data_IF_012698777477
#
_entry.id   IF_012698777477
#
_cell.length_a   1.000
_cell.length_b   1.000
_cell.length_c   1.000
_cell.angle_alpha   90.00
_cell.angle_beta   90.00
_cell.angle_gamma   90.00
#
_symmetry.space_group_name_H-M   'P 1'
#
loop_
_entity.id
_entity.type
_entity.pdbx_description
1 polymer ?
#
# COMPACT_ATOMS: atom_id res chain seq x y z
N UNK A 1 11.69 15.38 -17.25
CA UNK A 1 11.66 15.06 -16.00
C UNK A 1 11.24 13.42 -16.06
N UNK A 2 10.08 12.97 -16.95
CA UNK A 2 9.68 11.95 -17.30
C UNK A 2 10.32 10.78 -18.08
N UNK A 3 11.59 11.66 -18.96
CA UNK A 3 12.55 10.93 -19.99
C UNK A 3 13.76 10.36 -19.29
N UNK A 4 14.10 11.27 -18.14
CA UNK A 4 15.04 10.75 -16.46
C UNK A 4 15.08 9.35 -16.12
N UNK A 5 13.66 9.71 -15.59
CA UNK A 5 13.47 8.62 -14.87
C UNK A 5 13.06 7.41 -15.35
N UNK A 6 12.43 7.28 -16.91
CA UNK A 6 12.39 6.17 -18.04
C UNK A 6 13.51 5.91 -18.28
N UNK A 7 14.84 6.64 -18.86
CA UNK A 7 16.43 6.63 -19.24
C UNK A 7 16.89 5.87 -18.05
N UNK A 8 16.27 5.75 -16.61
CA UNK A 8 17.04 5.24 -15.20
C UNK A 8 16.54 3.92 -15.41
N UNK A 9 15.16 3.76 -15.51
CA UNK A 9 14.70 2.79 -14.94
C UNK A 9 14.17 1.67 -15.94
N UNK A 10 14.35 1.88 -17.40
CA UNK A 10 13.62 1.32 -18.08
C UNK A 10 11.77 0.84 -17.67
N UNK A 11 11.49 1.92 -16.89
CA UNK A 11 9.83 1.97 -16.97
C UNK A 11 9.40 2.99 -17.56
N UNK A 12 7.63 2.93 -18.20
CA UNK A 12 6.90 4.11 -18.27
C UNK A 12 6.15 4.84 -17.70
N UNK A 13 6.00 5.89 -17.32
CA UNK A 13 4.94 6.47 -16.85
C UNK A 13 4.08 7.63 -17.28
N UNK A 14 2.80 7.05 -16.52
CA UNK A 14 1.68 8.25 -17.50
C UNK A 14 1.34 9.02 -15.84
N UNK A 15 1.32 8.97 -15.00
CA UNK A 15 0.82 9.86 -13.48
C UNK A 15 1.75 9.87 -13.22
N UNK A 16 1.64 11.64 -12.19
CA UNK A 16 2.81 11.97 -11.82
C UNK A 16 1.88 12.44 -10.23
N UNK A 17 1.80 12.06 -8.84
CA UNK A 17 1.08 12.58 -7.88
C UNK A 17 2.00 13.65 -7.11
N UNK A 18 2.11 15.07 -6.81
CA UNK A 18 2.93 16.05 -6.30
C UNK A 18 2.78 16.01 -4.84
N UNK A 19 3.55 15.95 -4.03
CA UNK A 19 3.27 16.14 -2.48
C UNK A 19 3.88 16.54 -1.91
N UNK A 20 3.64 18.64 -1.55
CA UNK A 20 4.64 18.81 -0.79
C UNK A 20 4.31 18.77 0.61
N UNK A 21 5.27 18.88 1.45
CA UNK A 21 5.35 18.72 2.80
C UNK A 21 5.95 20.40 3.31
N UNK A 22 5.77 20.85 3.76
CA UNK A 22 5.75 22.18 4.18
C UNK A 22 6.85 22.39 5.27
N UNK A 23 6.70 21.65 6.49
CA UNK A 23 7.13 21.48 7.44
C UNK A 23 7.68 19.91 7.81
N UNK A 24 8.20 19.94 9.26
CA UNK A 24 8.41 18.93 10.12
C UNK A 24 6.82 18.31 10.26
N UNK A 25 6.15 18.50 10.50
CA UNK A 25 4.44 18.84 11.19
C UNK A 25 3.62 17.85 9.91
N UNK A 26 4.20 18.40 9.02
CA UNK A 26 3.26 17.14 7.39
C UNK A 26 3.98 16.60 7.79
N UNK A 27 3.18 14.68 7.05
CA UNK A 27 3.78 13.24 6.98
C UNK A 27 2.47 12.73 6.75
N UNK A 28 3.39 11.53 6.13
CA UNK A 28 2.01 10.48 5.47
C UNK A 28 2.42 9.09 6.60
N UNK A 29 1.25 8.90 6.78
CA UNK A 29 0.76 7.57 7.95
C UNK A 29 1.31 6.63 6.82
N UNK A 30 1.64 5.56 7.59
CA UNK A 30 2.11 4.17 6.71
C UNK A 30 0.62 3.74 6.65
N UNK A 31 0.85 3.45 5.10
CA UNK A 31 0.22 2.94 3.63
C UNK A 31 0.56 2.30 3.09
N UNK A 32 -0.14 1.44 2.10
CA UNK A 32 0.41 1.00 0.51
C UNK A 32 -0.33 1.42 -0.26
N UNK A 33 0.70 2.02 -1.57
CA UNK A 33 -0.34 3.04 -2.71
C UNK A 33 -1.03 1.49 -2.86
N UNK A 34 -2.46 2.03 -3.44
CA UNK A 34 -3.71 1.78 -4.75
C UNK A 34 -3.00 0.92 -5.36
N UNK A 35 -3.30 -0.53 -5.57
CA UNK A 35 -2.44 -1.19 -6.78
C UNK A 35 -4.19 -1.37 -7.71
N UNK A 36 -5.10 -1.27 -7.48
CA UNK A 36 -6.39 -1.16 -8.78
C UNK A 36 -6.18 -0.36 -10.05
N UNK A 37 -4.81 0.25 -9.67
CA UNK A 37 -4.98 1.11 -11.66
C UNK A 37 -3.37 0.84 -11.53
N UNK A 38 -2.71 0.34 -10.81
CA UNK A 38 -1.42 0.27 -11.90
C UNK A 38 -1.34 -0.81 -12.45
N UNK A 39 -0.39 -0.84 -13.52
CA UNK A 39 -0.10 -1.82 -14.70
C UNK A 39 0.57 -2.91 -14.04
N UNK A 40 0.43 -3.96 -14.29
CA UNK A 40 0.68 -5.31 -13.54
C UNK A 40 2.20 -4.83 -13.40
N UNK A 41 2.74 -5.65 -12.59
CA UNK A 41 4.80 -5.50 -12.41
C UNK A 41 5.08 -4.26 -12.49
N UNK A 42 4.79 -3.54 -12.86
CA UNK A 42 5.46 -2.02 -12.95
C UNK A 42 5.75 -1.38 -11.18
N UNK A 43 6.85 -0.42 -11.33
CA UNK A 43 6.95 -0.06 -9.78
C UNK A 43 6.33 1.56 -9.86
N UNK A 44 6.62 2.00 -8.56
CA UNK A 44 6.79 3.28 -8.45
C UNK A 44 7.79 3.71 -7.85
N UNK A 45 7.96 5.24 -8.53
CA UNK A 45 9.12 5.65 -8.05
C UNK A 45 8.73 7.04 -7.78
N UNK A 46 9.69 7.60 -6.62
CA UNK A 46 8.97 8.85 -5.79
C UNK A 46 10.28 9.69 -6.17
N UNK A 47 10.57 10.73 -6.81
CA UNK A 47 11.60 11.70 -7.18
C UNK A 47 11.48 12.69 -5.52
N UNK A 48 12.46 12.93 -4.95
CA UNK A 48 12.51 14.23 -3.90
C UNK A 48 13.41 15.23 -3.96
N UNK A 49 12.74 16.56 -3.87
CA UNK A 49 13.53 17.86 -3.99
C UNK A 49 13.32 18.33 -2.18
N UNK A 50 14.10 19.10 -2.28
CA UNK A 50 14.00 19.91 -1.53
C UNK A 50 14.92 18.95 0.44
N UNK A 51 14.11 19.26 1.50
CA UNK A 51 14.58 18.63 2.79
C UNK A 51 14.62 17.26 2.85
N UNK A 52 15.85 16.48 3.51
CA UNK A 52 16.07 15.25 3.79
C UNK A 52 14.56 14.54 4.25
N UNK A 53 13.76 13.61 4.37
CA UNK A 53 12.95 12.73 5.26
C UNK A 53 13.29 11.50 5.25
N UNK A 54 13.06 11.33 6.43
CA UNK A 54 12.63 9.60 6.84
C UNK A 54 11.63 8.61 6.14
N UNK A 55 12.48 7.88 4.80
CA UNK A 55 11.01 6.98 5.05
C UNK A 55 10.84 5.44 5.93
N UNK A 56 10.05 5.38 6.10
CA UNK A 56 9.75 4.09 6.92
C UNK A 56 9.35 2.63 5.82
N UNK A 57 9.48 1.65 6.00
CA UNK A 57 8.56 0.59 5.81
C UNK A 57 8.56 -0.37 6.52
N UNK A 58 7.54 -1.33 6.70
CA UNK A 58 6.72 -2.09 7.70
C UNK A 58 6.02 -3.24 7.37
N UNK A 59 6.44 -3.98 7.32
CA UNK A 59 6.25 -5.70 6.61
C UNK A 59 4.59 -6.00 7.59
N UNK A 60 3.74 -6.11 6.32
CA UNK A 60 2.23 -6.45 6.75
C UNK A 60 2.47 -8.13 7.50
N UNK A 61 1.58 -7.89 8.47
CA UNK A 61 0.93 -9.51 9.10
C UNK A 61 2.21 -10.19 9.62
N UNK A 62 3.14 -9.34 10.07
CA UNK A 62 4.05 -10.43 10.82
C UNK A 62 4.18 -10.29 11.87
N UNK A 63 3.98 -11.44 12.52
CA UNK A 63 3.76 -11.26 13.99
C UNK A 63 5.05 -12.21 14.53
N UNK A 64 5.89 -11.29 15.05
CA UNK A 64 7.29 -12.12 15.81
C UNK A 64 7.38 -11.19 17.40
N UNK A 65 8.11 -11.74 18.27
CA UNK A 65 8.01 -11.35 19.49
C UNK A 65 8.59 -10.05 19.75
N UNK A 66 9.39 -9.49 18.38
CA UNK A 66 10.36 -8.34 18.67
C UNK A 66 9.28 -7.41 17.54
N UNK A 67 8.38 -7.78 17.04
CA UNK A 67 7.54 -6.95 16.57
C UNK A 67 7.99 -6.98 14.83
N UNK A 68 7.25 -6.34 13.76
CA UNK A 68 7.04 -6.33 12.31
C UNK A 68 8.28 -6.00 11.94
N UNK A 69 8.73 -6.69 11.06
CA UNK A 69 9.93 -6.09 10.16
C UNK A 69 9.65 -5.04 10.13
N UNK A 70 10.97 -4.26 10.13
CA UNK A 70 11.11 -2.09 9.32
C UNK A 70 12.36 -2.00 9.36
N UNK A 71 12.41 -1.39 7.75
CA UNK A 71 13.78 -1.03 7.29
C UNK A 71 13.59 0.92 7.29
N UNK A 72 14.53 1.39 7.59
CA UNK A 72 14.09 3.16 7.96
C UNK A 72 15.43 3.55 6.47
N UNK A 73 15.00 4.24 6.09
CA UNK A 73 15.94 5.08 5.51
C UNK A 73 15.80 6.35 5.22
N UNK A 74 16.74 7.02 4.57
CA UNK A 74 16.53 8.90 4.29
C UNK A 74 16.56 8.77 3.03
N UNK A 75 15.46 9.64 2.61
CA UNK A 75 15.43 10.49 1.41
C UNK A 75 15.92 11.76 0.75
N UNK A 76 16.83 11.44 0.35
CA UNK A 76 17.41 13.49 0.15
C UNK A 76 17.43 13.89 -1.11
N UNK A 77 17.58 15.28 -1.10
CA UNK A 77 17.21 15.58 -2.21
C UNK A 77 17.86 15.17 -3.77
N UNK A 78 17.31 15.41 -4.48
CA UNK A 78 17.61 14.44 -5.65
C UNK A 78 17.85 13.56 -5.58
N UNK A 79 17.22 12.80 -4.82
CA UNK A 79 16.56 11.24 -4.61
C UNK A 79 15.62 10.45 -5.72
N UNK A 80 15.82 9.14 -6.34
CA UNK A 80 15.12 8.55 -6.78
C UNK A 80 15.02 7.26 -5.75
N UNK A 81 13.60 6.85 -5.63
CA UNK A 81 13.36 6.13 -4.60
C UNK A 81 12.16 5.06 -5.31
N UNK A 82 12.65 3.56 -5.99
CA UNK A 82 11.70 2.41 -6.43
C UNK A 82 11.32 2.04 -5.39
N UNK A 83 10.14 1.20 -5.54
CA UNK A 83 8.84 0.47 -5.08
C UNK A 83 8.31 -0.47 -5.84
N UNK A 84 8.93 -1.82 -5.86
CA UNK A 84 8.10 -2.59 -7.00
C UNK A 84 6.99 -2.81 -6.34
N UNK A 85 6.12 -3.63 -7.34
CA UNK A 85 4.56 -4.11 -6.46
C UNK A 85 4.51 -5.47 -5.66
N UNK A 86 5.51 -6.16 -5.69
CA UNK A 86 6.12 -6.98 -4.49
C UNK A 86 6.27 -6.61 -3.58
N UNK A 87 6.88 -5.54 -3.20
CA UNK A 87 7.14 -4.87 -2.00
C UNK A 87 6.11 -3.97 -0.96
N UNK A 88 5.12 -3.33 -2.52
CA UNK A 88 3.80 -2.55 -2.00
C UNK A 88 2.85 -3.06 -1.51
N UNK A 89 2.83 -4.76 -2.21
CA UNK A 89 2.16 -5.58 -1.74
C UNK A 89 1.77 -6.29 -0.21
N UNK A 90 3.50 -6.54 0.77
CA UNK A 90 3.48 -6.86 1.73
C UNK A 90 4.20 -5.70 1.99
N UNK A 91 4.60 -4.74 2.23
CA UNK A 91 4.68 -3.77 2.92
C UNK A 91 3.77 -2.31 3.23
N UNK A 92 3.94 -1.71 4.38
CA UNK A 92 3.62 -0.71 4.20
C UNK A 92 4.19 0.61 4.45
N UNK A 93 4.24 1.67 3.91
CA UNK A 93 5.09 2.55 3.94
C UNK A 93 4.83 4.32 4.84
N UNK A 94 5.33 4.70 4.93
CA UNK A 94 5.54 6.37 5.67
C UNK A 94 6.33 7.25 5.41
N UNK A 95 5.94 8.54 5.76
CA UNK A 95 6.99 9.45 5.87
C UNK A 95 6.52 10.22 7.45
N UNK A 96 7.79 9.97 8.19
CA UNK A 96 7.76 10.67 9.99
C UNK A 96 7.53 11.92 9.68
N UNK A 97 6.50 12.24 10.66
CA UNK A 97 6.99 13.71 11.40
C UNK A 97 8.35 13.95 12.64
N UNK A 98 9.28 15.43 11.85
CA UNK A 98 10.01 15.85 12.56
C UNK A 98 8.97 16.87 13.51
N UNK A 99 10.17 17.62 14.08
CA UNK A 99 9.84 18.83 15.28
C UNK A 99 9.44 19.77 13.66
N UNK A 100 8.51 20.87 13.53
CA UNK A 100 8.19 21.68 12.51
C UNK A 100 9.58 22.20 11.98
N UNK A 101 10.33 23.08 12.81
CA UNK A 101 11.55 23.80 12.72
C UNK A 101 12.87 22.72 12.38
N UNK A 102 13.10 21.66 12.31
CA UNK A 102 13.92 21.20 11.89
C UNK A 102 14.41 20.27 10.79
N UNK A 103 13.64 21.15 9.90
CA UNK A 103 13.20 20.36 8.83
C UNK A 103 12.77 21.54 7.75
N UNK A 104 12.90 21.60 6.59
CA UNK A 104 12.86 22.82 5.71
C UNK A 104 11.97 21.62 4.82
N UNK A 105 11.00 22.96 3.95
CA UNK A 105 10.13 22.16 3.06
C UNK A 105 10.75 20.79 1.71
N UNK A 106 9.99 20.00 1.65
CA UNK A 106 10.22 18.92 0.38
C UNK A 106 8.80 18.88 -0.62
N UNK A 107 9.55 18.48 -1.31
CA UNK A 107 8.36 17.90 -2.58
C UNK A 107 8.72 16.63 -3.23
N UNK A 108 8.02 15.72 -2.76
CA UNK A 108 7.68 14.64 -4.10
C UNK A 108 6.74 14.21 -4.65
N UNK A 109 7.48 14.06 -5.86
CA UNK A 109 6.84 13.56 -6.90
C UNK A 109 6.76 11.95 -6.98
N UNK A 110 5.18 11.57 -7.17
CA UNK A 110 5.28 10.05 -7.08
C UNK A 110 4.76 9.62 -8.59
N UNK A 111 5.91 9.13 -9.50
CA UNK A 111 5.33 8.70 -10.70
C UNK A 111 5.23 6.74 -10.47
N UNK A 112 3.81 6.96 -11.54
CA UNK A 112 3.36 5.59 -11.56
C UNK A 112 2.53 5.13 -12.59
N UNK A 113 2.83 4.04 -13.36
CA UNK A 113 2.35 3.65 -14.94
C UNK A 113 1.02 3.16 -14.27
N UNK A 114 0.13 3.98 -14.91
CA UNK A 114 -1.74 3.49 -14.55
C UNK A 114 -1.98 3.06 -15.58
N UNK A 115 -2.77 1.88 -15.50
CA UNK A 115 -3.86 1.16 -16.82
C UNK A 115 -5.72 1.58 -16.63
N UNK A 116 -5.59 2.19 -15.40
CA UNK A 116 -7.03 3.16 -15.29
C UNK A 116 -7.16 4.39 -16.21
N UNK A 117 -7.81 4.64 -17.00
CA UNK A 117 -8.83 5.73 -17.66
C UNK A 117 -9.71 6.15 -17.62
N UNK A 118 -10.06 7.80 -17.80
CA UNK A 118 -11.43 7.82 -18.00
C UNK A 118 -11.74 8.33 -19.25
N UNK A 119 -13.07 8.06 -19.75
CA UNK A 119 -13.43 8.98 -20.91
C UNK A 119 -14.09 9.94 -21.55
N UNK A 120 -13.96 10.69 -22.20
CA UNK A 120 -15.25 11.90 -22.13
C UNK A 120 -16.18 11.82 -21.58
N UNK A 121 -17.17 11.01 -22.24
CA UNK A 121 -18.31 10.73 -21.72
C UNK A 121 -18.42 10.13 -20.00
N UNK A 122 -17.65 9.88 -19.33
CA UNK A 122 -17.68 9.47 -17.73
C UNK A 122 -17.14 8.29 -17.79
N UNK A 123 -17.20 7.46 -18.47
CA UNK A 123 -16.45 5.89 -18.37
C UNK A 123 -15.46 5.55 -17.66
N UNK A 124 -15.20 4.80 -16.93
CA UNK A 124 -13.46 4.43 -16.54
C UNK A 124 -13.49 2.91 -16.76
N UNK A 125 -12.13 2.91 -17.63
CA UNK A 125 -11.33 1.61 -18.07
C UNK A 125 -10.42 0.96 -17.71
N UNK A 126 -9.95 -0.40 -17.43
CA UNK A 126 -8.29 -0.31 -16.67
C UNK A 126 -8.13 -1.54 -18.04
N UNK A 127 -7.05 -1.20 -17.98
CA UNK A 127 -6.35 -2.78 -18.81
C UNK A 127 -5.46 -2.79 -17.92
N UNK A 128 -6.15 -4.60 -17.39
CA UNK A 128 -5.11 -5.36 -16.60
C UNK A 128 -5.51 -6.10 -15.69
N UNK A 129 -6.45 -5.25 -14.70
CA UNK A 129 -7.05 -6.25 -13.82
C UNK A 129 -8.23 -6.95 -14.37
N UNK A 130 -8.13 -8.29 -13.96
CA UNK A 130 -9.24 -8.79 -13.86
C UNK A 130 -10.29 -8.48 -13.33
N UNK A 131 -11.36 -7.99 -14.65
CA UNK A 131 -12.57 -7.67 -14.06
C UNK A 131 -13.24 -8.64 -13.26
N UNK A 132 -13.09 -8.29 -11.82
CA UNK A 132 -14.31 -9.14 -11.18
C UNK A 132 -16.27 -8.47 -11.52
N UNK A 133 -16.72 -9.43 -12.17
CA UNK A 133 -17.91 -8.84 -11.87
C UNK A 133 -18.97 -9.07 -11.20
N UNK A 134 -19.80 -8.29 -10.81
CA UNK A 134 -21.00 -8.25 -9.96
C UNK A 134 -20.97 -9.84 -9.37
N UNK A 135 -20.97 -10.57 -10.00
CA UNK A 135 -21.10 -12.18 -9.70
C UNK A 135 -19.96 -12.67 -8.99
N UNK A 136 -18.81 -11.99 -9.60
CA UNK A 136 -17.50 -13.00 -8.84
C UNK A 136 -17.73 -11.48 -7.34
N UNK A 137 -18.16 -10.62 -7.09
CA UNK A 137 -17.99 -9.97 -5.74
C UNK A 137 -18.63 -10.51 -5.08
N UNK A 138 -20.56 -10.78 -5.25
CA UNK A 138 -21.47 -11.70 -4.48
C UNK A 138 -21.03 -13.20 -3.80
N UNK A 139 -20.31 -13.56 -5.10
CA UNK A 139 -19.88 -14.87 -4.82
C UNK A 139 -18.35 -14.54 -3.64
N UNK A 140 -17.85 -13.82 -4.20
CA UNK A 140 -16.52 -14.11 -3.02
C UNK A 140 -17.46 -13.04 -1.37
N UNK A 141 -17.99 -12.19 -1.28
CA UNK A 141 -19.02 -11.83 -0.07
C UNK A 141 -19.64 -13.06 0.78
N UNK A 142 -20.56 -14.14 -0.02
CA UNK A 142 -21.26 -15.60 0.40
C UNK A 142 -20.16 -16.19 0.77
N UNK A 143 -19.07 -16.66 0.09
CA UNK A 143 -17.74 -16.94 0.26
C UNK A 143 -17.22 -17.08 2.00
N UNK A 144 -17.46 -15.52 1.65
CA UNK A 144 -16.93 -14.78 2.86
C UNK A 144 -18.22 -14.98 4.63
N UNK A 145 -19.16 -14.46 3.82
CA UNK A 145 -20.31 -15.35 5.06
C UNK A 145 -20.03 -16.44 5.67
N UNK A 146 -20.43 -17.43 4.50
CA UNK A 146 -20.43 -19.08 4.96
C UNK A 146 -18.93 -19.06 5.78
N UNK A 147 -17.89 -18.70 5.57
CA UNK A 147 -16.64 -18.80 6.50
C UNK A 147 -16.95 -18.41 7.49
N UNK A 148 -17.27 -17.06 7.66
CA UNK A 148 -17.75 -16.78 9.14
C UNK A 148 -18.73 -17.90 9.77
N UNK A 149 -19.53 -17.97 9.08
CA UNK A 149 -20.88 -18.84 10.17
C UNK A 149 -19.68 -20.50 10.24
N UNK A 150 -19.15 -20.82 9.38
CA UNK A 150 -18.86 -22.20 10.05
C UNK A 150 -17.46 -21.77 10.71
N UNK A 151 -16.55 -20.79 10.59
CA UNK A 151 -15.60 -20.44 11.90
C UNK A 151 -16.63 -20.53 13.14
N UNK A 152 -17.41 -19.68 13.32
CA UNK A 152 -18.56 -18.91 13.97
C UNK A 152 -19.03 -21.06 15.23
N UNK A 153 -19.64 -21.63 13.96
CA UNK A 153 -19.99 -22.85 14.51
C UNK A 153 -18.88 -24.10 15.40
N UNK A 154 -17.80 -24.13 14.46
CA UNK A 154 -16.94 -24.48 15.69
C UNK A 154 -16.40 -24.21 16.53
N UNK A 155 -16.03 -22.68 16.90
CA UNK A 155 -15.92 -22.07 17.73
C UNK A 155 -16.76 -22.40 18.95
N UNK A 156 -18.57 -22.35 18.56
CA UNK A 156 -19.39 -23.01 19.63
C UNK A 156 -19.17 -24.27 19.78
N UNK A 157 -19.07 -25.24 18.88
CA UNK A 157 -18.56 -27.15 18.86
C UNK A 157 -17.31 -26.93 19.82
N UNK A 158 -16.19 -25.94 19.45
CA UNK A 158 -15.78 -26.22 21.08
C UNK A 158 -15.44 -26.11 22.30
N UNK A 159 -16.78 -25.14 22.26
CA UNK A 159 -16.91 -24.48 23.44
C UNK A 159 -17.72 -24.87 24.19
N UNK A 160 -18.77 -26.11 23.30
CA UNK A 160 -19.42 -27.08 24.18
C UNK A 160 -18.87 -28.32 24.48
N UNK A 161 -18.06 -28.90 23.85
CA UNK A 161 -17.26 -29.40 24.09
C UNK A 161 -16.54 -29.52 25.45
N UNK A 162 -15.62 -28.28 25.36
CA UNK A 162 -15.05 -28.28 26.50
C UNK A 162 -16.34 -28.24 27.90
N UNK A 163 -17.26 -27.09 27.98
CA UNK A 163 -18.05 -27.22 28.74
C UNK A 163 -18.66 -28.90 29.39
N UNK A 164 -18.98 -29.67 28.46
CA UNK A 164 -19.53 -30.77 28.60
C UNK A 164 -18.24 -31.69 29.61
N UNK A 165 -16.49 -31.86 29.33
CA UNK A 165 -15.91 -32.59 29.91
C UNK A 165 -15.63 -31.70 31.41
N UNK A 166 -15.74 -30.46 31.65
CA UNK A 166 -15.66 -29.84 32.27
C UNK A 166 -16.59 -30.63 33.55
N UNK A 167 -18.20 -30.78 32.78
CA UNK A 167 -19.24 -31.28 33.81
C UNK A 167 -18.70 -32.55 34.26
N UNK A 168 -17.76 -33.61 33.91
CA UNK A 168 -17.91 -34.95 33.74
C UNK A 168 -16.68 -35.11 35.42
N UNK A 169 -15.86 -34.12 35.29
CA UNK A 169 -14.93 -34.07 36.79
C UNK A 169 -15.80 -33.43 37.66
#
# INVERSE_FOLDING_TARGET
MPDLTKQKTDETWNLAHIIYYRDGDDSMGMHSDTVLDLALGSKIAVVSFGATRQFDLVKKYESTPDGPSQMKFDLPSNSLFLLNEQTNKHYVHGIRKKRKNDVEDRIAIVFRHVTTFKTDDGQFYDYGSAFLTKQDIMQQETRREIFLYVSLFLVTAVIIFLSSMSSMN
#
